data_IF_747614583075
#
_entry.id   IF_747614583075
#
_cell.length_a   1.000
_cell.length_b   1.000
_cell.length_c   1.000
_cell.angle_alpha   90.00
_cell.angle_beta   90.00
_cell.angle_gamma   90.00
#
_symmetry.space_group_name_H-M   'P 1'
#
loop_
_entity.id
_entity.type
_entity.pdbx_description
1 polymer ?
#
# COMPACT_ATOMS: atom_id res chain seq x y z
N UNK A 1 -12.99 17.38 -13.10
CA UNK A 1 -12.70 15.95 -13.26
C UNK A 1 -13.75 15.22 -14.27
N UNK A 2 -13.13 14.74 -15.32
CA UNK A 2 -13.88 13.76 -16.05
C UNK A 2 -14.28 12.38 -15.57
N UNK A 3 -15.48 11.85 -15.77
CA UNK A 3 -16.32 10.39 -15.27
C UNK A 3 -14.79 9.39 -14.44
N UNK A 4 -14.06 9.27 -15.66
CA UNK A 4 -12.77 8.42 -15.69
C UNK A 4 -11.53 8.90 -14.64
N UNK A 5 -11.63 10.17 -14.39
CA UNK A 5 -10.69 10.80 -13.03
C UNK A 5 -11.67 10.33 -11.85
N UNK A 6 -12.74 10.62 -11.54
CA UNK A 6 -13.13 10.38 -10.40
C UNK A 6 -13.35 8.61 -10.83
N UNK A 7 -13.40 8.32 -11.24
CA UNK A 7 -13.46 6.33 -11.22
C UNK A 7 -11.80 5.68 -11.18
N UNK A 8 -11.00 6.74 -11.15
CA UNK A 8 -9.66 6.40 -10.94
C UNK A 8 -9.21 6.77 -9.63
N UNK A 9 -10.23 7.46 -8.77
CA UNK A 9 -9.83 8.42 -7.15
C UNK A 9 -10.54 7.24 -6.83
N UNK A 10 -11.75 6.43 -6.90
CA UNK A 10 -12.52 6.03 -6.92
C UNK A 10 -11.53 4.78 -5.87
N UNK A 11 -11.36 3.79 -7.24
CA UNK A 11 -10.70 2.99 -7.38
C UNK A 11 -9.20 2.95 -6.36
N UNK A 12 -8.66 3.93 -6.17
CA UNK A 12 -7.41 4.79 -5.54
C UNK A 12 -7.93 4.49 -3.74
N UNK A 13 -9.11 5.36 -3.68
CA UNK A 13 -9.63 5.25 -2.23
C UNK A 13 -9.99 3.71 -2.03
N UNK A 14 -10.30 3.01 -3.07
CA UNK A 14 -10.68 1.54 -2.10
C UNK A 14 -9.29 0.50 -1.73
N UNK A 15 -8.32 1.00 -2.83
CA UNK A 15 -6.97 0.08 -2.55
C UNK A 15 -6.39 0.59 -1.52
N UNK A 16 -6.63 1.95 -0.80
CA UNK A 16 -6.04 2.75 0.24
C UNK A 16 -6.94 2.02 1.61
N UNK A 17 -8.22 1.85 1.31
CA UNK A 17 -9.35 1.34 2.38
C UNK A 17 -8.63 -0.28 2.76
N UNK A 18 -8.00 -1.18 1.37
CA UNK A 18 -7.96 -2.01 1.65
C UNK A 18 -6.75 -2.65 2.24
N UNK A 19 -5.67 -1.65 1.59
CA UNK A 19 -4.32 -2.01 2.79
C UNK A 19 -4.45 -1.23 4.33
N UNK A 20 -5.07 -0.62 4.90
CA UNK A 20 -5.48 -0.05 5.87
C UNK A 20 -6.36 -1.08 7.01
N UNK A 21 -7.44 -2.07 6.39
CA UNK A 21 -7.55 -2.53 6.76
C UNK A 21 -6.93 -4.19 6.90
N UNK A 22 -5.87 -4.19 5.84
CA UNK A 22 -5.35 -5.61 6.02
C UNK A 22 -4.13 -5.38 7.31
N UNK A 23 -3.49 -4.03 7.25
CA UNK A 23 -3.11 -3.58 8.01
C UNK A 23 -3.37 -3.53 9.62
N UNK A 24 -4.60 -3.16 10.00
CA UNK A 24 -4.98 -3.56 11.42
C UNK A 24 -5.10 -4.76 11.64
N UNK A 25 -5.43 -5.83 10.83
CA UNK A 25 -5.42 -7.15 10.78
C UNK A 25 -4.28 -7.69 11.59
N UNK A 26 -3.15 -7.30 10.95
CA UNK A 26 -1.53 -7.77 11.29
C UNK A 26 -1.02 -7.14 12.59
N UNK A 27 -0.70 -8.17 13.58
CA UNK A 27 0.15 -7.31 14.31
C UNK A 27 2.14 -6.67 14.47
N UNK A 28 2.59 -7.07 12.89
CA UNK A 28 3.54 -6.40 12.27
C UNK A 28 3.59 -4.97 11.67
N UNK A 29 2.19 -4.56 11.73
CA UNK A 29 1.68 -3.54 11.34
C UNK A 29 1.11 -2.36 12.41
N UNK A 30 1.36 -2.70 13.62
CA UNK A 30 0.74 -1.92 14.91
C UNK A 30 1.74 -1.08 14.89
N UNK A 31 0.95 0.19 15.68
CA UNK A 31 1.39 1.20 16.40
C UNK A 31 2.83 0.43 17.10
N UNK A 32 4.64 0.99 17.08
CA UNK A 32 5.37 0.95 17.42
C UNK A 32 5.84 -0.55 17.00
N UNK A 33 5.66 -1.06 16.29
CA UNK A 33 5.98 -2.28 15.81
C UNK A 33 7.25 -2.47 14.89
N UNK A 34 8.08 -2.69 14.48
CA UNK A 34 8.63 -2.95 13.32
C UNK A 34 8.57 -2.56 11.84
N UNK A 35 7.20 -2.65 12.01
CA UNK A 35 6.61 -2.78 10.61
C UNK A 35 6.92 -4.15 9.41
N UNK A 36 5.95 -3.69 8.26
CA UNK A 36 5.89 -4.58 7.45
C UNK A 36 6.61 -3.96 5.88
N UNK A 37 7.11 -4.70 5.61
CA UNK A 37 7.81 -4.52 4.07
C UNK A 37 6.65 -3.80 3.14
N UNK A 38 6.74 -2.72 2.27
CA UNK A 38 5.61 -2.63 0.90
C UNK A 38 5.77 -4.07 0.11
N UNK A 39 6.83 -4.74 -0.23
CA UNK A 39 6.65 -5.73 -1.12
C UNK A 39 5.25 -6.72 -0.31
N UNK A 40 5.65 -7.17 0.90
CA UNK A 40 4.57 -8.06 1.41
C UNK A 40 3.25 -7.65 1.79
N UNK A 41 2.98 -6.43 2.30
CA UNK A 41 1.86 -5.27 1.64
C UNK A 41 1.12 -5.43 0.54
N UNK A 42 1.95 -5.61 -0.60
CA UNK A 42 1.62 -5.51 -1.82
C UNK A 42 0.73 -6.86 -2.03
N UNK A 43 1.79 -8.09 -1.51
CA UNK A 43 1.22 -9.18 -1.80
C UNK A 43 -0.06 -9.47 -1.28
N UNK A 44 0.22 -9.65 0.21
CA UNK A 44 -1.14 -9.87 1.18
C UNK A 44 -2.03 -9.32 0.55
N UNK A 45 -2.19 -7.97 0.43
CA UNK A 45 -3.44 -6.97 -0.24
C UNK A 45 -3.92 -7.62 -2.20
N UNK A 46 -3.02 -8.64 -2.32
CA UNK A 46 -3.75 -9.27 -3.71
C UNK A 46 -3.83 -8.36 -4.47
N UNK A 47 -2.60 -7.42 -4.84
CA UNK A 47 -2.69 -6.69 -5.44
C UNK A 47 -2.02 -6.29 -6.40
N UNK A 48 -1.32 -7.68 -6.86
CA UNK A 48 -0.40 -8.61 -8.18
C UNK A 48 -0.95 -9.20 -8.97
N UNK A 49 -0.84 -9.13 -10.16
CA UNK A 49 -1.52 -10.29 -10.78
C UNK A 49 -0.67 -11.12 -11.58
N UNK A 50 0.56 -11.67 -10.82
CA UNK A 50 1.30 -12.58 -10.50
C UNK A 50 2.89 -12.65 -11.57
N UNK A 51 3.16 -13.64 -11.86
CA UNK A 51 4.48 -13.43 -13.14
C UNK A 51 3.59 -12.67 -14.70
N UNK A 52 4.41 -11.40 -15.10
CA UNK A 52 3.80 -11.50 -16.30
C UNK A 52 4.97 -11.03 -16.87
N UNK A 53 5.06 -11.10 -18.42
CA UNK A 53 6.33 -10.72 -19.09
C UNK A 53 6.41 -9.11 -19.70
N UNK A 54 7.56 -8.53 -19.38
CA UNK A 54 8.18 -7.65 -18.89
C UNK A 54 7.51 -7.11 -17.25
N UNK A 55 6.40 -7.63 -16.88
CA UNK A 55 6.35 -7.18 -15.39
C UNK A 55 6.08 -7.67 -14.51
N UNK A 56 7.13 -8.47 -13.92
CA UNK A 56 7.45 -8.76 -12.52
C UNK A 56 7.10 -8.35 -11.22
N UNK A 57 6.34 -9.28 -10.68
CA UNK A 57 5.45 -8.43 -8.90
C UNK A 57 6.36 -7.28 -8.64
N UNK A 58 8.00 -7.61 -8.35
CA UNK A 58 8.51 -6.14 -8.51
C UNK A 58 8.07 -4.64 -9.04
N UNK A 59 8.23 -5.04 -10.00
CA UNK A 59 7.94 -3.93 -10.75
C UNK A 59 6.16 -3.55 -10.82
N UNK A 60 5.47 -4.66 -10.06
CA UNK A 60 3.88 -4.10 -10.37
C UNK A 60 3.81 -3.73 -8.88
N UNK A 61 4.65 -3.40 -7.87
CA UNK A 61 4.47 -2.96 -6.49
C UNK A 61 4.55 -1.26 -6.93
N UNK A 62 5.33 -1.05 -7.66
CA UNK A 62 5.66 0.61 -7.70
C UNK A 62 4.61 1.64 -7.66
N UNK A 63 3.07 1.30 -7.97
CA UNK A 63 2.01 2.13 -7.12
C UNK A 63 1.71 1.97 -6.18
N UNK A 64 2.10 1.00 -5.35
CA UNK A 64 1.59 0.61 -3.82
C UNK A 64 2.53 1.90 -2.96
N UNK A 65 3.62 2.31 -3.70
CA UNK A 65 4.43 3.98 -3.11
C UNK A 65 3.60 4.75 -2.91
N UNK A 66 3.21 5.08 -4.12
CA UNK A 66 2.12 6.41 -3.92
C UNK A 66 1.14 6.21 -3.88
N UNK A 67 0.65 4.93 -3.36
CA UNK A 67 -0.69 4.78 -2.36
C UNK A 67 -0.10 5.06 -0.88
N UNK A 68 0.91 4.33 -0.33
CA UNK A 68 1.49 4.14 1.07
C UNK A 68 1.54 6.01 1.27
N UNK A 69 2.59 6.62 0.73
CA UNK A 69 3.26 8.04 0.84
C UNK A 69 1.60 9.00 0.73
N UNK A 70 0.20 8.69 -0.13
CA UNK A 70 -1.16 9.45 0.38
C UNK A 70 -1.88 9.13 2.09
N UNK A 71 -1.78 7.63 2.37
CA UNK A 71 -1.84 7.57 3.42
C UNK A 71 -0.84 8.00 4.66
N UNK A 72 0.30 8.22 4.60
CA UNK A 72 1.17 8.96 5.11
C UNK A 72 0.99 10.53 5.01
N UNK A 73 0.63 10.77 4.17
CA UNK A 73 0.34 12.50 4.71
C UNK A 73 -1.09 12.51 5.07
N UNK A 74 -2.31 11.80 5.38
CA UNK A 74 -3.55 11.67 5.54
C UNK A 74 -3.60 10.77 7.51
N UNK A 75 -2.01 10.97 7.52
CA UNK A 75 -1.61 10.45 8.98
C UNK A 75 -2.14 9.35 9.26
N UNK A 76 -2.05 8.16 8.63
CA UNK A 76 -2.61 6.77 8.67
C UNK A 76 -1.75 5.80 8.91
N UNK A 77 -0.60 6.26 8.36
CA UNK A 77 0.78 4.93 8.32
C UNK A 77 2.14 6.25 8.41
N UNK A 78 2.74 5.22 9.03
CA UNK A 78 4.68 6.20 8.43
C UNK A 78 5.45 5.16 8.48
N UNK A 79 6.42 5.55 7.38
CA UNK A 79 7.32 4.53 7.18
C UNK A 79 8.71 4.62 8.45
N UNK A 80 9.15 3.41 8.72
CA UNK A 80 9.76 3.54 10.19
C UNK A 80 10.91 3.96 9.94
N UNK A 81 11.77 3.76 8.61
CA UNK A 81 13.34 4.61 8.35
C UNK A 81 13.16 4.88 6.73
N UNK A 82 13.81 5.67 6.39
CA UNK A 82 13.93 5.73 4.73
C UNK A 82 14.22 4.50 3.97
N UNK A 83 13.47 4.25 3.09
CA UNK A 83 13.60 2.51 2.51
C UNK A 83 13.04 2.10 2.95
N UNK A 84 12.48 2.01 4.08
CA UNK A 84 12.39 1.06 5.63
C UNK A 84 10.69 0.34 5.48
N UNK A 85 10.44 -0.62 6.22
CA UNK A 85 8.78 -0.95 6.15
C UNK A 85 7.98 0.14 7.29
N UNK A 86 6.59 0.27 6.70
CA UNK A 86 5.69 0.75 7.14
C UNK A 86 5.04 0.15 8.39
N UNK A 87 4.18 1.17 9.22
CA UNK A 87 3.08 0.53 10.19
C UNK A 87 2.28 1.54 10.09
N UNK A 88 0.98 1.16 11.11
CA UNK A 88 -0.11 2.40 11.32
C UNK A 88 0.82 3.22 12.51
N UNK A 89 0.22 4.58 12.46
CA UNK A 89 0.49 5.39 12.92
C UNK A 89 -0.19 5.08 14.50
#
# INVERSE_FOLDING_TARGET
>A
MDSFESKGELLRNHAKGLVVEFMQSHPDCSPNSLGMKQAEIFRRCGLGWGEQRKASPSNQQYWLVALLRQLEQEGVVVQVVESGPWRLC
#
